data_IF_923189130620
#
_entry.id   IF_923189130620
#
_cell.length_a   1.000
_cell.length_b   1.000
_cell.length_c   1.000
_cell.angle_alpha   90.00
_cell.angle_beta   90.00
_cell.angle_gamma   90.00
#
_symmetry.space_group_name_H-M   'P 1'
#
loop_
_entity.id
_entity.type
_entity.pdbx_description
1 polymer ?
#
# COMPACT_ATOMS: atom_id res chain seq x y z
N UNK A 1 -7.94 18.54 35.69
CA UNK A 1 -7.22 19.13 34.71
C UNK A 1 -6.65 17.51 33.79
N UNK A 2 -7.60 17.64 32.72
CA UNK A 2 -7.81 16.61 31.51
C UNK A 2 -6.46 16.81 30.76
N UNK A 3 -5.64 15.83 30.59
CA UNK A 3 -4.84 15.80 29.45
C UNK A 3 -4.91 14.25 28.69
N UNK A 4 -5.61 13.95 28.12
CA UNK A 4 -6.22 12.91 27.45
C UNK A 4 -4.88 12.74 26.37
N UNK A 5 -4.21 11.53 26.38
CA UNK A 5 -3.19 10.74 25.50
C UNK A 5 -3.40 11.30 24.01
N UNK A 6 -1.68 11.96 23.35
CA UNK A 6 -1.65 11.82 22.54
C UNK A 6 -1.38 10.58 21.95
N UNK A 7 -2.05 10.06 21.52
CA UNK A 7 -1.98 8.36 21.00
C UNK A 7 -1.18 8.67 19.83
N UNK A 8 0.08 8.25 19.82
CA UNK A 8 1.34 8.68 18.49
C UNK A 8 1.22 7.90 17.49
N UNK A 9 -0.26 6.89 16.96
CA UNK A 9 -0.35 5.94 16.60
C UNK A 9 -1.12 5.98 14.85
N UNK A 10 -0.72 5.52 13.97
CA UNK A 10 -1.45 6.00 12.93
C UNK A 10 -3.00 5.77 12.89
N UNK A 11 -3.97 6.06 12.37
CA UNK A 11 -5.21 6.43 12.44
C UNK A 11 -5.95 4.86 11.74
N UNK A 12 -6.59 3.68 12.09
CA UNK A 12 -6.94 2.92 11.86
C UNK A 12 -8.13 3.10 10.83
N UNK A 13 -8.26 2.55 9.60
CA UNK A 13 -10.03 3.11 9.08
C UNK A 13 -10.32 4.08 8.49
N UNK A 14 -9.15 5.22 8.76
CA UNK A 14 -9.17 6.49 8.31
C UNK A 14 -8.54 6.95 7.54
N UNK A 15 -8.47 8.10 6.15
CA UNK A 15 -7.76 8.61 5.50
C UNK A 15 -6.79 10.19 6.46
N UNK A 16 -7.35 10.31 7.12
CA UNK A 16 -7.04 11.51 8.05
C UNK A 16 -5.78 11.63 8.63
N UNK A 17 -4.79 12.07 8.37
CA UNK A 17 -3.60 12.09 9.09
C UNK A 17 -3.56 12.89 10.36
N UNK A 18 -2.30 12.22 11.37
CA UNK A 18 -2.17 13.14 12.53
C UNK A 18 -1.27 14.41 11.94
N UNK A 19 -1.47 15.60 12.38
CA UNK A 19 -0.95 17.08 12.03
C UNK A 19 0.47 16.79 11.68
N UNK A 20 1.76 15.96 12.16
CA UNK A 20 3.11 15.84 12.46
C UNK A 20 3.60 15.01 11.00
N UNK A 21 2.29 14.22 10.63
CA UNK A 21 2.48 13.53 9.05
C UNK A 21 1.93 13.94 7.91
N UNK A 22 1.09 15.40 8.06
CA UNK A 22 0.45 16.16 7.15
C UNK A 22 1.62 17.15 6.31
N UNK A 23 2.15 16.86 5.19
CA UNK A 23 3.08 17.48 4.37
C UNK A 23 2.46 18.28 3.46
N UNK A 24 2.02 19.36 3.53
CA UNK A 24 1.44 20.32 2.44
C UNK A 24 2.68 20.32 1.17
N UNK A 25 2.25 20.80 0.03
CA UNK A 25 3.23 20.98 -1.10
C UNK A 25 4.42 22.13 -1.07
N UNK A 26 3.48 23.02 -0.19
CA UNK A 26 4.72 24.31 0.27
C UNK A 26 5.49 24.24 0.80
N UNK A 27 5.09 23.38 1.73
CA UNK A 27 6.60 22.85 2.70
C UNK A 27 6.92 21.53 2.57
N UNK A 28 7.76 21.53 1.88
CA UNK A 28 8.45 20.19 1.13
C UNK A 28 9.86 20.53 2.10
N UNK A 29 9.62 20.45 3.47
CA UNK A 29 10.76 20.45 4.32
C UNK A 29 10.86 18.49 5.06
N UNK A 30 12.06 17.77 4.76
CA UNK A 30 12.39 16.30 4.61
C UNK A 30 12.14 16.25 5.88
N UNK A 31 11.39 16.37 6.59
CA UNK A 31 11.29 16.14 8.23
C UNK A 31 10.51 15.09 8.47
N UNK A 32 9.11 15.00 8.42
CA UNK A 32 7.72 14.14 8.29
C UNK A 32 8.51 12.86 7.81
N UNK A 33 8.35 11.51 8.27
CA UNK A 33 8.26 10.06 8.20
C UNK A 33 7.64 10.28 7.21
N UNK A 34 7.79 9.27 5.56
CA UNK A 34 6.92 8.84 5.17
C UNK A 34 6.11 7.92 5.40
N UNK A 35 5.21 7.64 5.01
CA UNK A 35 3.58 6.81 5.12
C UNK A 35 2.98 6.52 4.53
N UNK A 36 2.34 5.37 4.47
CA UNK A 36 1.48 4.96 2.79
C UNK A 36 0.21 4.88 3.38
N UNK A 37 -0.94 5.19 2.86
CA UNK A 37 -2.45 4.77 2.60
C UNK A 37 -3.02 3.55 1.69
N UNK A 38 -3.07 2.28 2.20
CA UNK A 38 -3.43 1.56 1.15
C UNK A 38 -3.61 0.43 2.22
N UNK A 39 -3.84 -0.79 1.46
CA UNK A 39 -4.24 -2.55 2.29
C UNK A 39 -2.86 -2.72 3.12
N UNK A 40 -2.83 -3.54 3.61
CA UNK A 40 -1.61 -4.19 4.80
C UNK A 40 -1.85 -6.01 3.74
N UNK A 41 -0.90 -6.40 3.29
CA UNK A 41 -0.42 -7.67 2.56
C UNK A 41 0.17 -8.70 3.32
N UNK A 42 -0.14 -10.07 3.13
CA UNK A 42 1.10 -11.12 3.24
C UNK A 42 1.59 -11.38 1.62
N UNK A 43 2.85 -11.85 1.60
CA UNK A 43 3.41 -12.19 0.38
C UNK A 43 3.08 -13.69 0.24
N UNK A 44 2.36 -14.49 0.43
CA UNK A 44 1.21 -15.58 0.50
C UNK A 44 0.17 -15.17 -0.70
N UNK A 45 -0.22 -13.84 -0.52
CA UNK A 45 -1.25 -13.12 -1.25
C UNK A 45 -1.01 -12.76 -2.62
N UNK A 46 -0.08 -12.09 -2.26
CA UNK A 46 0.51 -12.12 -4.31
C UNK A 46 0.91 -12.96 -4.92
N UNK A 47 1.50 -14.10 -4.29
CA UNK A 47 1.69 -15.16 -4.76
C UNK A 47 0.35 -16.14 -5.31
N UNK A 48 -0.46 -16.66 -4.07
CA UNK A 48 -2.24 -16.83 -5.05
C UNK A 48 -2.50 -16.33 -6.26
N UNK A 49 -2.02 -14.55 -5.60
CA UNK A 49 -3.12 -13.85 -6.90
C UNK A 49 -2.41 -14.37 -8.38
N UNK A 50 -1.21 -14.26 -8.10
CA UNK A 50 -0.48 -14.40 -9.70
C UNK A 50 -1.04 -16.33 -10.46
N UNK A 51 -0.74 -16.90 -9.40
CA UNK A 51 -1.57 -18.34 -9.99
C UNK A 51 -2.77 -18.32 -10.46
N UNK A 52 -3.90 -17.85 -9.36
CA UNK A 52 -5.11 -17.41 -10.07
C UNK A 52 -5.27 -16.78 -11.42
N UNK A 53 -4.05 -15.59 -11.57
CA UNK A 53 -4.20 -14.60 -12.90
C UNK A 53 -3.42 -15.79 -14.22
N UNK A 54 -2.95 -16.84 -13.67
CA UNK A 54 -1.89 -17.59 -14.77
C UNK A 54 -1.02 -17.16 -15.00
N UNK A 55 -0.13 -16.53 -14.24
CA UNK A 55 0.84 -15.85 -14.49
C UNK A 55 2.31 -16.74 -13.82
N UNK A 56 2.26 -18.26 -14.22
CA UNK A 56 3.48 -19.09 -13.00
C UNK A 56 4.45 -19.14 -14.44
N UNK A 57 4.21 -18.98 -15.63
CA UNK A 57 5.13 -18.98 -16.29
C UNK A 57 5.89 -17.61 -16.41
N UNK A 58 5.59 -16.10 -15.64
CA UNK A 58 6.26 -15.08 -15.69
C UNK A 58 7.14 -14.82 -14.32
N UNK A 59 6.82 -15.77 -13.34
CA UNK A 59 7.85 -16.21 -12.28
C UNK A 59 8.91 -16.35 -12.65
N UNK A 60 9.56 -15.60 -11.36
CA UNK A 60 11.32 -15.70 -11.59
C UNK A 60 11.86 -16.96 -11.46
N UNK A 61 12.57 -17.41 -12.14
CA UNK A 61 13.28 -19.49 -11.35
C UNK A 61 13.86 -19.02 -10.29
N UNK A 62 13.44 -19.89 -9.74
CA UNK A 62 13.59 -20.08 -7.92
C UNK A 62 15.06 -20.43 -8.03
N UNK A 63 16.09 -20.30 -8.83
CA UNK A 63 17.41 -20.02 -8.70
C UNK A 63 17.96 -18.38 -8.11
N UNK A 64 17.23 -17.64 -8.29
CA UNK A 64 17.43 -16.30 -7.58
C UNK A 64 17.65 -16.49 -6.13
N UNK A 65 18.29 -15.74 -5.30
CA UNK A 65 18.16 -15.88 -3.90
C UNK A 65 16.81 -14.86 -3.53
N UNK A 66 16.75 -15.56 -2.39
CA UNK A 66 15.03 -15.43 -1.83
C UNK A 66 14.88 -14.20 -1.94
N UNK A 67 15.34 -12.94 -1.40
CA UNK A 67 14.59 -11.41 -1.41
C UNK A 67 14.76 -11.09 -3.02
N UNK A 68 15.60 -11.45 -3.94
CA UNK A 68 15.42 -10.99 -5.29
C UNK A 68 14.14 -11.39 -5.64
N UNK A 69 13.72 -12.91 -5.59
CA UNK A 69 12.70 -13.95 -5.57
C UNK A 69 11.35 -13.05 -5.50
N UNK A 70 11.48 -12.92 -4.28
CA UNK A 70 10.21 -12.35 -3.43
C UNK A 70 9.78 -10.92 -4.41
N UNK A 71 10.73 -10.03 -4.10
CA UNK A 71 10.54 -8.49 -4.74
C UNK A 71 10.00 -8.85 -6.26
N UNK A 72 10.50 -9.20 -6.94
CA UNK A 72 9.88 -9.92 -8.16
C UNK A 72 8.19 -10.03 -8.34
N UNK A 73 8.06 -11.06 -7.38
CA UNK A 73 6.75 -11.47 -7.80
C UNK A 73 5.67 -10.18 -7.42
N UNK A 74 6.15 -9.47 -6.03
CA UNK A 74 5.63 -8.40 -6.08
C UNK A 74 5.80 -7.43 -6.64
N UNK A 75 6.84 -7.41 -7.64
CA UNK A 75 6.48 -6.32 -9.04
C UNK A 75 5.73 -7.19 -10.15
N UNK A 76 5.72 -8.35 -10.38
CA UNK A 76 4.84 -8.69 -10.97
C UNK A 76 3.44 -8.38 -11.12
N UNK A 77 3.35 -8.82 -9.76
CA UNK A 77 1.78 -8.28 -8.81
C UNK A 77 1.76 -7.11 -9.01
N UNK A 78 2.14 -6.32 -8.44
CA UNK A 78 1.95 -4.77 -9.17
C UNK A 78 1.67 -4.32 -10.76
N UNK A 79 2.43 -4.86 -11.13
CA UNK A 79 2.27 -4.75 -12.73
C UNK A 79 1.10 -4.88 -13.23
N UNK A 80 0.46 -5.69 -12.76
CA UNK A 80 -0.73 -6.77 -12.90
C UNK A 80 -1.75 -5.86 -12.55
N UNK A 81 -2.15 -5.22 -11.28
CA UNK A 81 -2.87 -4.73 -10.35
C UNK A 81 -3.31 -2.99 -10.51
N UNK A 82 -2.34 -2.84 -11.28
CA UNK A 82 -1.74 -1.44 -11.49
C UNK A 82 -2.47 -1.11 -13.18
N UNK A 83 -1.94 -1.89 -14.14
CA UNK A 83 -3.05 -2.65 -15.55
C UNK A 83 -4.31 -2.35 -14.87
N UNK A 84 -5.03 -2.91 -14.37
CA UNK A 84 -6.34 -3.67 -13.86
C UNK A 84 -7.10 -2.31 -13.62
N UNK A 85 -6.19 -1.52 -12.59
CA UNK A 85 -7.03 -0.44 -12.16
C UNK A 85 -7.06 1.16 -13.31
N UNK A 86 -5.76 0.78 -14.19
CA UNK A 86 -5.74 1.90 -14.91
C UNK A 86 -5.04 2.81 -14.06
N UNK A 87 -4.47 2.67 -13.08
CA UNK A 87 -3.80 3.70 -12.46
C UNK A 87 -2.57 3.73 -11.70
N UNK A 88 -1.46 4.37 -12.27
CA UNK A 88 0.01 4.55 -12.06
C UNK A 88 0.36 5.15 -10.64
N UNK A 89 -0.33 5.20 -9.91
CA UNK A 89 0.45 5.57 -8.59
C UNK A 89 0.11 4.45 -7.46
N UNK A 90 -0.15 3.21 -7.70
CA UNK A 90 -0.28 2.13 -6.87
C UNK A 90 1.57 1.60 -6.90
N UNK A 91 1.42 1.69 -5.86
CA UNK A 91 2.89 0.79 -5.18
C UNK A 91 2.79 0.04 -4.14
N UNK A 92 4.03 -0.76 -4.01
CA UNK A 92 4.37 -1.82 -3.10
C UNK A 92 5.32 -1.50 -1.74
N UNK A 93 5.07 -1.24 -0.71
CA UNK A 93 6.31 -1.01 -0.06
C UNK A 93 6.01 -2.33 1.45
N UNK A 94 7.20 -3.12 2.17
CA UNK A 94 7.37 -3.78 2.92
C UNK A 94 6.75 -3.04 4.06
N UNK A 95 6.06 -3.92 4.76
CA UNK A 95 5.26 -2.79 5.88
C UNK A 95 6.27 -3.22 7.08
N UNK A 96 5.78 -2.38 8.06
CA UNK A 96 7.00 -1.92 9.49
C UNK A 96 5.80 -2.48 10.53
N UNK A 97 5.39 -3.80 10.48
CA UNK A 97 4.24 -3.90 11.46
C UNK A 97 4.57 -5.64 11.77
N UNK A 98 3.76 -6.09 12.70
CA UNK A 98 3.81 -7.93 12.55
C UNK A 98 2.44 -8.30 12.13
N UNK A 99 1.79 -7.90 11.66
CA UNK A 99 0.29 -8.24 10.85
C UNK A 99 0.64 -8.67 9.88
N UNK A 100 1.33 -7.98 9.13
CA UNK A 100 1.36 -7.78 7.68
C UNK A 100 2.88 -7.56 7.21
N UNK A 101 3.11 -8.13 5.86
CA UNK A 101 4.98 -8.33 5.62
C UNK A 101 5.00 -6.64 4.41
N UNK A 102 3.40 -6.64 3.73
CA UNK A 102 3.49 -5.46 2.76
C UNK A 102 2.71 -4.55 2.80
N UNK A 103 2.45 -3.53 2.23
CA UNK A 103 1.84 -2.13 2.13
C UNK A 103 1.69 -2.28 0.46
N UNK A 104 -0.26 -2.38 -0.31
CA UNK A 104 0.20 -1.85 -1.13
C UNK A 104 -1.45 -0.59 -1.32
N UNK A 105 -0.20 0.50 -1.32
CA UNK A 105 -0.58 1.71 -1.43
C UNK A 105 -1.32 1.94 -2.56
N UNK A 106 -2.15 3.38 -1.76
CA UNK A 106 -3.27 4.28 -3.26
C UNK A 106 -2.07 5.72 -3.15
N UNK A 107 -1.51 6.04 -2.06
CA UNK A 107 -0.62 7.26 -1.66
C UNK A 107 0.11 7.01 -0.52
N UNK A 108 0.83 8.21 -0.83
CA UNK A 108 2.06 8.45 0.42
C UNK A 108 1.82 9.69 0.87
N UNK A 109 2.25 10.40 2.34
CA UNK A 109 1.70 11.44 2.72
C UNK A 109 2.38 12.54 2.38
N UNK A 110 3.48 12.61 1.57
CA UNK A 110 4.12 14.06 0.63
C UNK A 110 3.33 14.06 -0.97
N UNK A 111 2.79 13.15 -1.49
CA UNK A 111 2.18 13.31 -2.22
C UNK A 111 0.47 13.15 -2.67
N UNK A 112 0.10 13.18 -1.57
CA UNK A 112 -1.46 12.79 -1.23
C UNK A 112 -1.99 14.11 -1.50
N UNK A 113 -1.91 14.83 -1.54
CA UNK A 113 -2.57 16.31 -2.06
C UNK A 113 -2.52 16.60 -3.83
N UNK A 114 -1.19 16.36 -4.50
CA UNK A 114 -1.54 15.88 -5.71
C UNK A 114 -1.89 15.12 -6.48
N UNK A 115 -1.90 14.17 -5.50
CA UNK A 115 -2.23 12.90 -6.46
C UNK A 115 -3.52 12.23 -6.13
N UNK A 116 -3.98 12.60 -5.29
CA UNK A 116 -5.42 11.83 -4.24
C UNK A 116 -6.26 12.08 -5.23
N UNK A 117 -7.02 10.81 -5.78
CA UNK A 117 -7.94 10.42 -6.50
C UNK A 117 -9.23 11.59 -6.26
N UNK A 118 -10.22 11.45 -6.61
CA UNK A 118 -11.22 12.09 -6.53
C UNK A 118 -11.80 11.04 -6.04
N UNK A 119 -13.21 11.15 -4.83
CA UNK A 119 -13.79 10.44 -4.52
C UNK A 119 -14.60 9.20 -4.99
N UNK A 120 -15.15 9.25 -6.13
CA UNK A 120 -16.00 8.56 -7.49
C UNK A 120 -14.53 7.49 -7.46
N UNK A 121 -13.52 7.69 -8.23
CA UNK A 121 -12.73 7.39 -8.74
C UNK A 121 -11.86 6.96 -7.65
N UNK A 122 -11.54 7.01 -6.53
CA UNK A 122 -10.60 6.47 -5.49
C UNK A 122 -11.76 5.19 -5.11
N UNK A 123 -13.01 5.47 -4.94
CA UNK A 123 -13.83 4.11 -4.83
C UNK A 123 -14.33 3.36 -6.03
N UNK A 124 -13.74 3.36 -7.27
CA UNK A 124 -13.42 2.43 -8.67
C UNK A 124 -12.42 1.82 -8.48
N UNK A 125 -11.36 2.36 -7.87
CA UNK A 125 -10.25 1.87 -7.94
C UNK A 125 -9.78 0.76 -6.70
N UNK A 126 -10.87 1.21 -5.70
CA UNK A 126 -10.49 0.39 -4.78
C UNK A 126 -11.79 -1.05 -4.70
N UNK A 127 -12.93 -0.71 -5.38
CA UNK A 127 -13.53 -1.54 -6.20
C UNK A 127 -12.90 -2.54 -7.07
N UNK A 128 -12.24 -1.97 -7.91
CA UNK A 128 -11.49 -3.38 -8.68
C UNK A 128 -10.12 -3.54 -8.14
N UNK A 129 -9.86 -3.02 -7.41
CA UNK A 129 -8.79 -3.73 -6.42
C UNK A 129 -9.56 -5.19 -5.54
N UNK A 130 -10.48 -4.56 -5.36
CA UNK A 130 -11.17 -5.87 -4.14
C UNK A 130 -12.07 -6.84 -5.09
N UNK A 131 -12.16 -6.74 -6.10
CA UNK A 131 -12.56 -7.97 -7.29
C UNK A 131 -11.61 -8.38 -7.49
N UNK A 132 -10.70 -8.05 -8.09
CA UNK A 132 -9.46 -8.30 -8.83
C UNK A 132 -8.40 -9.32 -7.53
N UNK A 133 -8.53 -8.84 -5.84
CA UNK A 133 -7.86 -9.42 -5.14
C UNK A 133 -8.85 -9.39 -3.81
N UNK A 134 -10.00 -11.09 -4.12
CA UNK A 134 -10.91 -10.93 -3.04
C UNK A 134 -10.36 -10.86 -1.58
N UNK A 135 -9.49 -11.06 -0.85
CA UNK A 135 -8.84 -10.97 0.12
C UNK A 135 -8.76 -9.60 1.06
N UNK A 136 -8.94 -8.70 0.68
CA UNK A 136 -8.92 -7.54 -0.11
C UNK A 136 -10.44 -6.81 0.64
N UNK A 137 -11.67 -7.77 0.12
CA UNK A 137 -13.01 -7.50 0.47
C UNK A 137 -12.75 -6.96 2.48
N UNK A 138 -12.29 -8.23 3.13
CA UNK A 138 -12.65 -8.04 4.38
C UNK A 138 -11.76 -7.19 5.29
N UNK A 139 -10.58 -6.13 4.18
CA UNK A 139 -9.35 -5.21 4.70
C UNK A 139 -9.70 -3.96 4.87
N UNK A 140 -9.56 -3.54 5.93
CA UNK A 140 -9.68 -2.38 5.88
C UNK A 140 -8.64 -1.08 5.27
N UNK A 141 -8.52 0.26 4.18
CA UNK A 141 -7.60 0.91 4.00
C UNK A 141 -7.02 1.66 5.58
N UNK A 142 -5.62 1.80 5.65
CA UNK A 142 -5.34 2.97 6.49
C UNK A 142 -3.93 2.89 5.99
N UNK A 143 -3.38 3.94 7.03
CA UNK A 143 -2.26 4.34 7.16
C UNK A 143 -1.13 3.26 7.40
N UNK A 144 -0.11 3.14 6.88
CA UNK A 144 1.42 1.95 7.54
C UNK A 144 2.43 2.95 7.51
N UNK A 145 3.80 2.54 8.55
CA UNK A 145 4.49 2.64 8.24
C UNK A 145 5.40 1.98 7.26
N UNK A 146 6.48 2.10 6.58
CA UNK A 146 7.65 1.33 5.76
C UNK A 146 8.84 0.65 6.85
N UNK A 147 8.79 -0.27 6.39
CA UNK A 147 10.32 -0.83 7.08
C UNK A 147 11.78 -0.27 6.71
N UNK A 148 11.50 0.35 5.44
CA UNK A 148 12.63 1.04 5.07
C UNK A 148 12.31 2.22 4.72
N UNK A 149 13.21 3.45 5.58
CA UNK A 149 12.89 4.54 5.47
C UNK A 149 13.00 5.31 4.42
#
# INVERSE_FOLDING_TARGET
DESHAQNNDLPIGTKDLPTKFQVEPKTLGPKAPKVYYGFGLYYIDCVQYLKAHHFESRLPHPTLDRGTYMWDICLTFLEHITRCCNFGFIDIQRAKTLEFDLILSLYDNHTIWNRELVEAEEKDVISIMRKEMPVLKDRELRWFYPLLK
#
